data_IF_872401542145
#
_entry.id   IF_872401542145
#
_cell.length_a   1.000
_cell.length_b   1.000
_cell.length_c   1.000
_cell.angle_alpha   90.00
_cell.angle_beta   90.00
_cell.angle_gamma   90.00
#
_symmetry.space_group_name_H-M   'P 1'
#
loop_
_entity.id
_entity.type
_entity.pdbx_description
1 polymer ?
#
# COMPACT_ATOMS: atom_id res chain seq x y z
N UNK A 1 -59.40 12.98 -24.54
CA UNK A 1 -58.90 12.16 -25.28
C UNK A 1 -57.25 12.72 -25.36
N UNK A 2 -56.24 12.04 -24.23
CA UNK A 2 -54.79 12.44 -24.20
C UNK A 2 -54.58 11.06 -24.09
N UNK A 3 -53.71 10.27 -24.37
CA UNK A 3 -53.41 9.11 -23.86
C UNK A 3 -52.19 9.60 -23.11
N UNK A 4 -51.54 9.19 -21.84
CA UNK A 4 -50.77 8.90 -20.86
C UNK A 4 -49.44 7.99 -21.38
N UNK A 5 -48.24 8.52 -21.64
CA UNK A 5 -47.31 7.80 -22.11
C UNK A 5 -46.94 6.87 -20.64
N UNK A 6 -46.54 6.01 -21.35
CA UNK A 6 -45.81 4.75 -20.28
C UNK A 6 -44.32 5.09 -20.14
N UNK A 7 -43.87 5.12 -18.77
CA UNK A 7 -42.99 5.30 -18.53
C UNK A 7 -41.87 3.69 -18.10
N UNK A 8 -41.63 3.68 -19.66
CA UNK A 8 -40.50 2.09 -19.50
C UNK A 8 -39.33 2.44 -18.60
N UNK A 9 -39.66 1.75 -17.03
CA UNK A 9 -38.17 1.14 -16.41
C UNK A 9 -37.35 0.89 -17.07
N UNK A 10 -36.44 1.89 -16.90
CA UNK A 10 -34.85 1.32 -17.05
C UNK A 10 -34.20 0.37 -15.83
N UNK A 11 -34.65 -0.81 -16.28
CA UNK A 11 -33.82 -2.15 -15.49
C UNK A 11 -32.51 -2.56 -16.27
N UNK A 12 -31.53 -1.71 -14.84
CA UNK A 12 -30.32 -1.83 -14.85
C UNK A 12 -30.15 -3.44 -15.02
N UNK A 13 -30.09 -3.81 -15.84
CA UNK A 13 -29.59 -5.27 -15.95
C UNK A 13 -28.12 -5.62 -15.81
N UNK A 14 -27.91 -6.21 -14.46
CA UNK A 14 -26.25 -6.16 -14.20
C UNK A 14 -26.44 -7.39 -14.44
N UNK A 15 -25.30 -7.46 -16.50
CA UNK A 15 -24.89 -8.24 -16.96
C UNK A 15 -23.52 -9.24 -16.18
N UNK A 16 -24.46 -10.45 -15.70
CA UNK A 16 -23.74 -11.49 -15.42
C UNK A 16 -22.60 -11.47 -16.43
N UNK A 17 -21.10 -11.50 -15.99
CA UNK A 17 -20.11 -11.47 -16.95
C UNK A 17 -19.88 -13.54 -17.06
N UNK A 18 -20.83 -13.96 -17.72
CA UNK A 18 -20.38 -15.60 -18.14
C UNK A 18 -19.51 -15.53 -19.01
N UNK A 19 -18.23 -15.59 -18.82
CA UNK A 19 -16.56 -16.18 -19.49
C UNK A 19 -17.29 -16.46 -20.01
N UNK A 20 -17.57 -16.67 -21.48
CA UNK A 20 -17.24 -17.25 -22.77
C UNK A 20 -15.41 -17.75 -22.79
N UNK A 21 -15.27 -19.04 -22.43
CA UNK A 21 -13.53 -19.35 -22.94
C UNK A 21 -12.93 -19.03 -23.76
N UNK A 22 -13.74 -18.34 -24.83
CA UNK A 22 -12.57 -18.18 -26.66
C UNK A 22 -12.24 -16.71 -25.90
N UNK A 23 -10.96 -16.75 -25.61
CA UNK A 23 -10.29 -15.50 -24.78
C UNK A 23 -9.68 -15.31 -24.37
N UNK A 24 -8.95 -16.43 -23.36
CA UNK A 24 -7.77 -16.08 -22.53
C UNK A 24 -7.03 -15.29 -23.10
N UNK A 25 -7.43 -13.69 -22.36
CA UNK A 25 -5.84 -12.73 -22.06
C UNK A 25 -4.77 -13.69 -21.78
N UNK A 26 -3.72 -13.94 -22.00
CA UNK A 26 -3.08 -13.64 -21.22
C UNK A 26 -2.64 -13.25 -20.30
N UNK A 27 -3.07 -13.25 -18.82
CA UNK A 27 -3.20 -12.33 -18.02
C UNK A 27 -1.28 -12.33 -17.53
N UNK A 28 -1.06 -10.86 -18.06
CA UNK A 28 0.45 -11.17 -17.57
C UNK A 28 0.35 -11.16 -15.97
N UNK A 29 1.37 -12.48 -15.49
CA UNK A 29 1.51 -12.39 -13.99
C UNK A 29 2.44 -11.70 -13.60
N UNK A 30 1.58 -10.80 -12.30
CA UNK A 30 2.17 -9.88 -11.77
C UNK A 30 3.13 -10.58 -10.74
N UNK A 31 5.11 -10.39 -10.65
CA UNK A 31 5.82 -10.96 -9.66
C UNK A 31 6.55 -10.09 -8.78
N UNK A 32 6.28 -10.71 -7.57
CA UNK A 32 7.22 -9.66 -6.35
C UNK A 32 8.65 -10.00 -6.49
N UNK A 33 9.44 -9.79 -6.62
CA UNK A 33 11.08 -9.66 -7.12
C UNK A 33 11.80 -9.28 -5.82
N UNK A 34 11.50 -8.37 -4.88
CA UNK A 34 12.33 -7.97 -3.94
C UNK A 34 10.99 -7.94 -2.65
N UNK A 35 11.61 -7.99 -1.52
CA UNK A 35 10.84 -7.33 -0.36
C UNK A 35 12.15 -6.64 0.30
N UNK A 36 12.03 -5.81 1.15
CA UNK A 36 12.16 -4.97 2.09
C UNK A 36 11.85 -4.31 3.53
N UNK A 37 12.58 -4.26 4.60
CA UNK A 37 11.85 -3.69 5.95
C UNK A 37 13.10 -2.95 6.61
N UNK A 38 12.23 -2.39 7.44
CA UNK A 38 12.97 -0.99 8.38
C UNK A 38 11.86 -1.69 9.41
N UNK A 39 12.64 -1.84 10.94
CA UNK A 39 12.42 -1.71 11.86
C UNK A 39 13.27 -0.74 13.07
N UNK A 40 12.17 0.03 13.91
CA UNK A 40 13.29 1.04 14.67
C UNK A 40 13.83 0.10 16.25
N UNK A 41 15.01 0.62 16.22
CA UNK A 41 16.06 0.09 16.93
C UNK A 41 15.03 0.37 18.45
N UNK A 42 14.89 0.82 19.13
CA UNK A 42 14.06 1.56 19.73
C UNK A 42 13.19 -0.33 20.42
N UNK A 43 12.92 -0.48 21.79
CA UNK A 43 12.25 -1.52 21.79
C UNK A 43 11.20 -1.00 23.28
N UNK A 44 9.92 -0.97 22.99
CA UNK A 44 8.72 -0.65 24.50
C UNK A 44 8.04 -1.85 24.59
N UNK A 45 8.25 -2.58 25.94
CA UNK A 45 7.52 -3.31 26.65
C UNK A 45 6.45 -2.95 26.99
N UNK A 46 5.37 -3.67 27.79
CA UNK A 46 3.98 -3.29 28.40
C UNK A 46 4.08 -2.65 29.34
N UNK A 47 5.49 -3.41 30.10
CA UNK A 47 5.18 -2.38 31.10
C UNK A 47 5.50 -1.22 31.64
N UNK A 48 6.46 -0.55 30.58
CA UNK A 48 6.42 0.66 29.91
C UNK A 48 5.45 1.54 29.89
N UNK A 49 4.35 0.82 29.30
CA UNK A 49 3.01 1.75 28.97
C UNK A 49 2.37 1.47 29.88
N UNK A 50 2.45 0.54 31.16
CA UNK A 50 1.67 0.36 32.19
C UNK A 50 2.10 1.94 33.33
N UNK A 51 3.02 2.24 32.97
CA UNK A 51 3.58 3.90 33.71
C UNK A 51 2.85 4.92 33.13
N UNK A 52 2.35 4.73 31.33
CA UNK A 52 2.05 5.97 30.60
C UNK A 52 0.37 5.89 30.57
N UNK A 53 -0.29 4.65 30.60
CA UNK A 53 -1.59 4.48 29.99
C UNK A 53 -2.05 3.49 31.15
N UNK A 54 -3.55 3.68 31.99
CA UNK A 54 -4.47 2.39 32.12
C UNK A 54 -4.60 1.12 31.71
N UNK A 55 -3.62 0.49 31.94
CA UNK A 55 -3.42 -0.69 31.43
C UNK A 55 -2.77 -1.90 31.72
N UNK A 56 -2.91 -3.13 31.29
CA UNK A 56 -1.68 -4.41 32.24
C UNK A 56 -0.99 -4.93 30.84
N UNK A 57 0.12 -5.45 31.37
CA UNK A 57 0.83 -6.81 29.99
C UNK A 57 -0.36 -8.06 30.13
N UNK A 58 -0.63 -7.68 31.21
CA UNK A 58 -1.86 -9.46 31.05
C UNK A 58 -2.89 -8.94 29.73
N UNK A 59 -3.20 -7.75 30.44
CA UNK A 59 -4.59 -7.21 29.45
C UNK A 59 -4.29 -7.38 27.99
N UNK A 60 -2.76 -6.50 27.67
CA UNK A 60 -2.56 -6.40 25.92
C UNK A 60 -2.08 -7.53 25.43
N UNK A 61 -1.55 -8.99 26.42
CA UNK A 61 -1.26 -9.73 26.11
C UNK A 61 -2.36 -11.00 25.43
N UNK A 62 -3.47 -11.07 26.36
CA UNK A 62 -4.46 -11.48 25.83
C UNK A 62 -5.14 -11.55 24.84
N UNK A 63 -5.46 -10.06 24.28
CA UNK A 63 -6.43 -9.36 23.00
C UNK A 63 -5.48 -8.92 21.93
N UNK A 64 -4.02 -8.84 21.75
CA UNK A 64 -3.46 -8.56 20.85
C UNK A 64 -2.16 -9.59 20.82
N UNK A 65 -1.76 -10.60 21.53
CA UNK A 65 -0.41 -11.41 21.87
C UNK A 65 0.92 -10.50 21.81
N UNK A 66 0.75 -9.00 22.14
CA UNK A 66 1.99 -8.56 21.88
C UNK A 66 2.88 -8.38 23.19
N UNK A 67 3.90 -8.83 23.18
CA UNK A 67 4.79 -8.73 24.02
C UNK A 67 5.17 -7.27 24.09
N UNK A 68 6.22 -6.85 23.19
CA UNK A 68 6.73 -5.71 22.77
C UNK A 68 6.89 -5.10 21.49
N UNK A 69 6.87 -3.44 21.24
CA UNK A 69 7.11 -3.20 20.13
C UNK A 69 7.85 -2.00 19.99
N UNK A 70 8.62 -2.04 18.26
CA UNK A 70 9.39 -1.29 18.24
C UNK A 70 8.62 0.22 18.27
N UNK A 71 9.59 1.49 18.41
CA UNK A 71 8.82 2.87 18.31
C UNK A 71 10.21 3.64 17.39
N UNK A 72 9.57 4.36 16.83
CA UNK A 72 10.47 4.98 16.19
C UNK A 72 10.34 6.50 16.98
N UNK A 73 11.80 7.46 17.27
CA UNK A 73 11.98 8.12 18.07
C UNK A 73 12.48 9.10 17.09
N UNK A 74 13.75 9.02 15.77
CA UNK A 74 14.24 10.06 15.61
C UNK A 74 13.47 9.76 14.13
N UNK A 75 13.27 8.71 13.24
CA UNK A 75 13.39 8.10 12.26
C UNK A 75 11.65 8.31 11.55
N UNK A 76 11.38 9.39 10.35
CA UNK A 76 10.46 9.67 9.89
C UNK A 76 9.96 8.44 9.32
N UNK A 77 8.42 8.69 8.90
CA UNK A 77 7.97 8.02 7.99
C UNK A 77 8.78 7.51 6.50
N UNK A 78 9.17 8.39 5.85
CA UNK A 78 10.16 8.51 4.72
C UNK A 78 11.46 8.05 4.86
N UNK A 79 12.18 8.23 5.93
CA UNK A 79 13.02 7.95 6.26
C UNK A 79 13.51 6.23 6.49
N UNK A 80 12.18 5.95 6.96
CA UNK A 80 11.63 4.22 7.18
C UNK A 80 11.76 3.45 5.96
N UNK A 81 10.78 4.46 5.20
CA UNK A 81 10.30 4.07 4.04
C UNK A 81 11.38 4.21 3.01
N UNK A 82 12.35 4.61 2.69
CA UNK A 82 13.87 4.53 2.13
C UNK A 82 14.28 3.33 1.99
N UNK A 83 14.92 3.32 3.81
CA UNK A 83 15.47 2.14 4.30
C UNK A 83 14.81 0.78 3.92
N UNK A 84 13.55 0.48 3.82
CA UNK A 84 12.74 -0.20 3.19
C UNK A 84 12.88 -1.01 1.82
N UNK A 85 12.43 0.36 0.80
CA UNK A 85 12.52 0.48 -0.58
C UNK A 85 14.31 0.20 -0.80
N UNK A 86 15.23 0.70 -0.13
CA UNK A 86 16.16 0.77 -1.02
C UNK A 86 16.81 -0.92 -0.53
N UNK A 87 16.49 -1.64 0.61
CA UNK A 87 16.95 -2.90 0.68
C UNK A 87 16.15 -3.87 -0.69
N UNK A 88 14.69 -3.81 -0.48
CA UNK A 88 13.78 -4.34 -1.79
C UNK A 88 14.55 -4.21 -2.77
N UNK A 89 14.93 -2.87 -3.34
CA UNK A 89 16.00 -2.68 -4.76
C UNK A 89 17.44 -3.63 -4.95
N UNK A 90 18.00 -3.80 -3.55
CA UNK A 90 18.84 -4.63 -3.28
C UNK A 90 18.47 -6.05 -3.80
N UNK A 91 17.75 -6.69 -2.81
CA UNK A 91 17.09 -8.03 -3.31
C UNK A 91 16.77 -8.24 -4.57
N UNK A 92 15.37 -7.40 -5.77
CA UNK A 92 15.23 -7.44 -6.62
C UNK A 92 16.42 -7.87 -7.82
N UNK A 93 17.48 -6.80 -7.99
CA UNK A 93 18.46 -6.94 -8.21
C UNK A 93 17.92 -5.26 -9.49
N UNK A 94 16.80 -5.30 -9.31
CA UNK A 94 15.77 -3.18 -9.69
C UNK A 94 16.87 -2.28 -9.56
N UNK A 95 17.49 -1.96 -10.59
CA UNK A 95 18.32 -0.36 -9.95
C UNK A 95 16.63 0.52 -10.20
N UNK A 96 16.72 1.36 -9.44
CA UNK A 96 15.95 2.27 -8.73
C UNK A 96 15.50 3.45 -10.04
N UNK A 97 16.19 3.51 -11.27
CA UNK A 97 14.94 4.12 -12.28
C UNK A 97 14.90 3.24 -13.29
N UNK A 98 14.89 1.87 -12.86
CA UNK A 98 13.63 1.13 -13.45
C UNK A 98 12.53 0.99 -13.29
N UNK A 99 12.46 1.79 -11.52
CA UNK A 99 11.22 2.13 -11.11
C UNK A 99 9.82 3.30 -11.74
N UNK A 100 9.05 2.57 -12.41
CA UNK A 100 7.72 3.40 -13.06
C UNK A 100 6.78 3.72 -12.26
N UNK A 101 6.50 2.90 -11.53
CA UNK A 101 5.25 3.45 -10.22
C UNK A 101 5.90 3.14 -9.13
N UNK A 102 5.76 4.01 -7.81
CA UNK A 102 5.68 4.08 -6.35
C UNK A 102 4.60 4.41 -6.09
N UNK A 103 4.11 3.60 -5.16
CA UNK A 103 2.81 3.59 -3.98
C UNK A 103 2.92 3.87 -2.65
N UNK A 104 2.66 4.27 -2.10
CA UNK A 104 3.31 4.33 -0.40
C UNK A 104 1.80 4.81 0.45
N UNK A 105 1.23 3.52 0.87
CA UNK A 105 0.02 3.39 1.90
C UNK A 105 0.69 3.68 3.60
N UNK A 106 0.32 4.77 3.68
CA UNK A 106 0.41 5.62 5.07
C UNK A 106 -0.95 6.45 6.13
N UNK A 107 -1.20 6.06 7.03
CA UNK A 107 -2.01 7.05 7.78
C UNK A 107 -1.43 8.18 8.46
N UNK A 108 0.29 8.15 8.60
CA UNK A 108 1.12 8.84 9.20
C UNK A 108 1.34 10.10 8.56
N UNK A 109 1.36 10.37 7.37
CA UNK A 109 2.06 11.42 6.51
C UNK A 109 2.34 12.33 7.06
N UNK A 110 3.51 13.17 7.43
CA UNK A 110 4.19 14.13 7.83
C UNK A 110 3.77 15.90 7.57
N UNK A 111 3.56 15.22 6.17
CA UNK A 111 3.29 16.62 5.15
C UNK A 111 2.48 16.34 4.05
N UNK A 112 1.09 17.00 3.72
CA UNK A 112 0.68 16.40 2.46
C UNK A 112 0.93 16.73 1.30
N UNK A 113 1.73 17.93 1.15
CA UNK A 113 2.73 18.11 -0.38
C UNK A 113 4.37 18.54 0.56
N UNK A 114 5.10 17.71 0.23
CA UNK A 114 5.31 16.72 -1.11
C UNK A 114 4.82 15.81 -0.07
N UNK A 115 4.15 14.65 -1.12
CA UNK A 115 3.66 13.52 -0.41
C UNK A 115 5.09 12.54 -0.35
N UNK A 116 4.69 11.66 1.13
CA UNK A 116 5.56 10.65 0.95
C UNK A 116 6.13 9.87 0.30
N UNK A 117 5.40 9.49 -0.92
CA UNK A 117 5.83 8.69 -1.85
C UNK A 117 6.91 9.71 -2.76
N UNK A 118 6.99 10.74 -3.09
CA UNK A 118 7.59 11.96 -3.50
C UNK A 118 9.04 12.08 -3.07
N UNK A 119 8.71 12.20 -1.74
CA UNK A 119 10.25 11.87 -0.64
C UNK A 119 11.01 10.95 -0.84
N UNK A 120 10.17 9.63 -0.79
CA UNK A 120 10.92 8.08 -1.28
C UNK A 120 11.57 8.56 -2.32
N UNK A 121 10.75 8.36 -3.71
CA UNK A 121 11.14 8.41 -4.73
C UNK A 121 12.62 9.16 -5.09
N UNK A 122 12.64 10.38 -4.68
CA UNK A 122 13.73 11.51 -4.88
C UNK A 122 14.99 10.65 -3.99
N UNK A 123 14.79 10.11 -3.14
CA UNK A 123 15.69 9.79 -2.24
C UNK A 123 16.35 8.57 -2.40
N UNK A 124 15.71 7.53 -3.24
CA UNK A 124 15.90 6.33 -3.63
C UNK A 124 16.93 6.65 -5.18
N UNK A 125 15.97 7.71 -5.58
CA UNK A 125 16.74 8.18 -6.85
C UNK A 125 15.77 7.46 -8.05
N UNK A 126 14.60 7.09 -7.86
CA UNK A 126 13.54 6.82 -8.99
C UNK A 126 13.09 7.76 -9.82
N UNK A 127 13.59 8.79 -10.07
CA UNK A 127 13.79 10.05 -11.55
C UNK A 127 12.64 9.38 -12.09
N UNK A 128 11.95 8.24 -12.72
CA UNK A 128 10.66 8.11 -13.75
C UNK A 128 9.92 8.11 -12.95
N UNK A 129 9.65 7.43 -11.54
CA UNK A 129 8.41 6.88 -10.76
C UNK A 129 7.18 7.89 -11.05
N UNK A 130 6.09 7.23 -11.62
CA UNK A 130 4.88 7.97 -10.83
C UNK A 130 4.76 8.25 -9.59
N UNK A 131 4.97 8.52 -8.62
CA UNK A 131 4.46 8.27 -7.37
C UNK A 131 3.32 9.02 -6.79
N UNK A 132 2.00 8.20 -5.41
CA UNK A 132 1.16 8.78 -5.19
C UNK A 132 1.21 8.09 -3.70
N UNK A 133 0.13 8.81 -2.42
CA UNK A 133 -0.13 8.49 -1.36
C UNK A 133 -1.18 7.77 -1.69
N UNK A 134 -1.08 6.77 -0.91
CA UNK A 134 -2.85 5.94 -0.74
C UNK A 134 -2.94 5.81 0.94
N UNK A 135 -4.60 6.32 1.34
CA UNK A 135 -4.64 5.72 2.71
C UNK A 135 -6.06 5.14 2.70
N UNK A 136 -5.71 4.48 3.43
CA UNK A 136 -6.94 2.89 3.01
C UNK A 136 -6.27 1.95 4.82
N UNK A 137 -5.96 2.96 5.42
CA UNK A 137 -5.58 2.45 6.80
C UNK A 137 -4.88 0.80 6.41
N UNK A 138 -5.85 -0.30 7.51
CA UNK A 138 -5.14 -1.82 7.67
C UNK A 138 -5.23 -2.44 6.48
N UNK A 139 -6.18 -1.97 5.18
CA UNK A 139 -6.69 -2.83 3.80
C UNK A 139 -5.20 -2.07 2.84
N UNK A 140 -4.57 -1.04 3.62
CA UNK A 140 -3.66 -0.05 2.41
C UNK A 140 -2.79 -0.71 1.55
N UNK A 141 -1.81 -1.64 2.09
CA UNK A 141 -0.92 -3.12 1.44
C UNK A 141 -2.18 -3.32 0.40
N UNK A 142 -3.18 -3.65 0.47
CA UNK A 142 -4.03 -4.35 -0.45
C UNK A 142 -4.08 -3.73 -1.59
N UNK A 143 -4.91 -3.08 -1.32
CA UNK A 143 -5.58 -1.74 -2.10
C UNK A 143 -4.03 -1.20 -2.99
N UNK A 144 -3.37 -1.16 -2.31
CA UNK A 144 -1.66 -0.34 -3.08
C UNK A 144 -1.66 -1.55 -4.52
N UNK A 145 -1.38 -2.79 -3.67
CA UNK A 145 -1.10 -4.03 -4.48
C UNK A 145 -2.14 -4.02 -5.56
N UNK A 146 -3.82 -4.11 -5.71
CA UNK A 146 -4.19 -4.23 -6.79
C UNK A 146 -3.98 -2.94 -7.93
N UNK A 147 -3.62 -1.93 -7.23
CA UNK A 147 -4.02 -0.68 -8.17
C UNK A 147 -2.83 -0.67 -8.84
N UNK A 148 -1.31 -1.26 -7.85
CA UNK A 148 -0.07 -1.31 -9.17
C UNK A 148 -0.42 -2.89 -10.05
N UNK A 149 -0.75 -3.66 -9.35
CA UNK A 149 -1.39 -5.02 -10.46
C UNK A 149 -2.50 -4.39 -11.81
N UNK A 150 -3.35 -3.96 -11.60
CA UNK A 150 -3.91 -2.96 -13.11
C UNK A 150 -3.21 -2.04 -13.42
N UNK A 151 -2.13 -1.50 -13.41
CA UNK A 151 -1.44 -0.47 -14.07
C UNK A 151 -0.06 -1.43 -14.30
N UNK A 152 0.29 -2.83 -13.80
CA UNK A 152 0.81 -3.41 -14.92
C UNK A 152 0.63 -4.17 -15.83
N UNK A 153 -0.58 -4.76 -15.46
CA UNK A 153 -1.51 -5.40 -16.31
C UNK A 153 -2.53 -4.19 -17.90
N UNK A 154 -2.62 -3.37 -17.53
CA UNK A 154 -2.92 -2.54 -18.89
C UNK A 154 -1.63 -1.82 -19.91
N UNK A 155 -0.31 -2.45 -19.20
CA UNK A 155 0.81 -2.14 -20.01
C UNK A 155 1.13 -0.70 -19.46
N UNK A 156 0.53 0.19 -19.03
CA UNK A 156 0.98 1.88 -18.05
C UNK A 156 2.83 1.56 -17.80
N UNK A 157 2.88 0.70 -17.03
CA UNK A 157 3.78 0.33 -15.97
C UNK A 157 4.46 -0.89 -16.53
N UNK A 158 5.56 -0.70 -16.15
CA UNK A 158 6.54 -2.42 -16.03
C UNK A 158 7.12 -2.79 -14.61
N UNK A 159 7.42 -1.88 -13.89
CA UNK A 159 7.64 -2.38 -12.45
C UNK A 159 7.44 -1.27 -11.59
#
# INVERSE_FOLDING_TARGET
MGKIGDETKTERTFRHCCCSLDGIKETMAVEIRGTGSYIPEKIVENRELEQMVETTDVWIRERTGICRRHIAEKETVVDMGVQAAMQALEHSGISAKEIDLLIVSTLSAETVMPSVSCRIQERIGAVRAVCFDLNAACSGFLLAYQSAEAYLENGAYKT
#
